data_IF_172723557747
#
_entry.id   IF_172723557747
#
_cell.length_a   1.000
_cell.length_b   1.000
_cell.length_c   1.000
_cell.angle_alpha   90.00
_cell.angle_beta   90.00
_cell.angle_gamma   90.00
#
_symmetry.space_group_name_H-M   'P 1'
#
loop_
_entity.id
_entity.type
_entity.pdbx_description
1 polymer ?
#
# COMPACT_ATOMS: atom_id res chain seq x y z
N UNK A 1 -1.09 -15.34 23.07
CA UNK A 1 -2.74 -15.19 22.68
C UNK A 1 -3.28 -14.35 22.66
N UNK A 2 -3.34 -13.00 22.09
CA UNK A 2 -3.90 -11.52 22.08
C UNK A 2 -5.35 -12.23 21.76
N UNK A 3 -6.32 -11.33 23.05
CA UNK A 3 -7.62 -11.27 22.99
C UNK A 3 -8.01 -10.38 21.41
N UNK A 4 -8.55 -10.53 20.18
CA UNK A 4 -8.77 -9.68 19.06
C UNK A 4 -9.94 -8.90 19.53
N UNK A 5 -9.93 -7.44 20.17
CA UNK A 5 -10.48 -6.86 19.97
C UNK A 5 -11.93 -6.53 19.23
N UNK A 6 -12.55 -7.28 18.65
CA UNK A 6 -13.56 -7.21 17.34
C UNK A 6 -13.97 -5.68 17.46
N UNK A 7 -13.68 -4.98 16.50
CA UNK A 7 -14.30 -3.99 16.10
C UNK A 7 -16.06 -3.97 15.48
N UNK A 8 -16.17 -5.44 14.54
CA UNK A 8 -16.70 -5.43 13.84
C UNK A 8 -18.04 -6.58 14.69
N UNK A 9 -19.56 -6.26 14.81
CA UNK A 9 -19.86 -6.25 16.22
C UNK A 9 -20.33 -7.86 16.45
N UNK A 10 -20.77 -7.76 17.44
CA UNK A 10 -20.76 -9.02 18.47
C UNK A 10 -20.83 -9.53 19.43
N UNK A 11 -19.73 -8.54 20.28
CA UNK A 11 -19.48 -8.40 21.72
C UNK A 11 -20.07 -7.05 22.62
N UNK A 12 -20.30 -7.42 23.15
CA UNK A 12 -20.89 -6.49 24.96
C UNK A 12 -20.27 -5.50 25.33
N UNK A 13 -20.47 -4.10 25.49
CA UNK A 13 -19.54 -3.34 25.92
C UNK A 13 -18.89 -3.69 27.03
N UNK A 14 -19.61 -4.59 28.07
CA UNK A 14 -19.13 -5.25 29.46
C UNK A 14 -18.24 -6.01 28.99
N UNK A 15 -17.66 -6.92 27.84
CA UNK A 15 -17.48 -8.11 27.51
C UNK A 15 -15.63 -7.23 26.43
N UNK A 16 -15.75 -6.39 25.72
CA UNK A 16 -15.09 -5.37 25.05
C UNK A 16 -14.22 -4.68 26.32
N UNK A 17 -14.82 -3.71 27.43
CA UNK A 17 -14.34 -3.17 28.44
C UNK A 17 -13.42 -3.78 29.47
N UNK A 18 -13.89 -5.33 29.87
CA UNK A 18 -12.82 -6.36 30.41
C UNK A 18 -11.55 -6.66 29.34
N UNK A 19 -11.45 -7.12 27.86
CA UNK A 19 -10.69 -7.57 27.12
C UNK A 19 -9.49 -5.81 27.06
N UNK A 20 -10.51 -5.07 27.24
CA UNK A 20 -9.91 -3.62 26.84
C UNK A 20 -8.35 -3.30 28.32
N UNK A 21 -9.55 -3.63 29.43
CA UNK A 21 -8.44 -3.43 30.72
C UNK A 21 -7.50 -4.45 31.02
N UNK A 22 -7.65 -5.89 30.44
CA UNK A 22 -6.47 -6.90 30.43
C UNK A 22 -5.44 -6.29 29.54
N UNK A 23 -5.75 -5.85 27.65
CA UNK A 23 -4.91 -5.26 27.48
C UNK A 23 -3.93 -4.04 27.94
N UNK A 24 -4.39 -3.32 28.70
CA UNK A 24 -3.86 -2.14 28.96
C UNK A 24 -3.07 -2.38 30.29
N UNK A 25 -3.78 -3.73 31.03
CA UNK A 25 -2.89 -4.37 32.32
C UNK A 25 -1.96 -5.05 31.23
N UNK A 26 -1.92 -5.65 30.73
CA UNK A 26 -0.72 -6.51 29.82
C UNK A 26 0.43 -6.17 29.10
N UNK A 27 -0.18 -4.70 28.64
CA UNK A 27 1.48 -3.50 27.94
C UNK A 27 1.87 -2.58 29.20
N UNK A 28 1.26 -2.74 30.87
CA UNK A 28 1.63 -1.54 31.40
C UNK A 28 1.30 -0.39 31.27
N UNK A 29 0.23 0.32 30.04
CA UNK A 29 -0.22 1.49 29.96
C UNK A 29 -1.06 2.47 30.82
N UNK A 30 -0.68 3.23 30.48
CA UNK A 30 -1.62 4.08 31.63
C UNK A 30 -2.63 5.11 31.24
N UNK A 31 -3.98 5.31 31.98
CA UNK A 31 -5.07 5.96 30.90
C UNK A 31 -4.24 7.90 30.62
N UNK A 32 -3.09 8.13 30.91
CA UNK A 32 -2.69 9.26 30.60
C UNK A 32 -2.37 9.39 29.37
N UNK A 33 -1.53 8.12 28.73
CA UNK A 33 -1.23 7.98 27.41
C UNK A 33 -2.46 7.90 26.62
N UNK A 34 -3.31 6.87 27.07
CA UNK A 34 -4.26 5.95 26.23
C UNK A 34 -5.30 7.58 25.62
N UNK A 35 -5.58 8.64 27.29
CA UNK A 35 -6.30 9.98 27.12
C UNK A 35 -5.59 10.44 25.77
N UNK A 36 -4.68 10.76 26.08
CA UNK A 36 -3.72 11.60 24.91
C UNK A 36 -3.98 11.37 23.45
N UNK A 37 -3.15 10.36 23.60
CA UNK A 37 -3.64 9.25 21.60
C UNK A 37 -5.14 9.01 21.27
N UNK A 38 -5.73 9.16 22.28
CA UNK A 38 -7.55 8.55 22.17
C UNK A 38 -7.94 10.23 21.20
N UNK A 39 -7.66 11.24 22.34
CA UNK A 39 -7.80 12.85 21.84
C UNK A 39 -9.02 13.02 22.55
N UNK A 40 -9.05 12.61 24.13
CA UNK A 40 -9.84 12.41 25.23
C UNK A 40 -9.26 13.03 26.93
N UNK A 41 -9.99 14.41 27.12
CA UNK A 41 -9.68 14.31 28.78
C UNK A 41 -9.59 12.74 29.34
N UNK A 42 -9.01 13.23 30.12
CA UNK A 42 -8.14 12.04 31.48
C UNK A 42 -9.88 11.91 31.93
N UNK A 43 -10.51 12.58 32.36
CA UNK A 43 -11.85 12.51 33.17
C UNK A 43 -12.73 11.98 32.46
N UNK A 44 -12.76 12.27 31.19
CA UNK A 44 -14.07 11.63 29.67
C UNK A 44 -13.62 10.01 29.36
N UNK A 45 -12.06 9.84 29.63
CA UNK A 45 -11.90 8.78 29.33
C UNK A 45 -12.24 7.98 30.97
N UNK A 46 -12.18 8.19 31.97
CA UNK A 46 -12.20 7.76 32.92
C UNK A 46 -13.90 7.26 33.14
N UNK A 47 -14.59 8.27 32.71
CA UNK A 47 -15.65 7.86 33.01
C UNK A 47 -16.78 6.88 31.62
N UNK A 48 -15.66 6.47 30.98
CA UNK A 48 -16.19 5.55 29.94
C UNK A 48 -15.45 3.83 30.43
N UNK A 49 -14.14 4.13 30.92
CA UNK A 49 -13.19 2.79 31.37
C UNK A 49 -14.05 2.26 32.32
N UNK A 50 -14.57 3.28 33.30
CA UNK A 50 -15.43 2.55 34.46
C UNK A 50 -16.91 2.38 34.50
N UNK A 51 -17.00 2.38 32.96
CA UNK A 51 -18.93 2.41 32.64
C UNK A 51 -19.80 3.13 32.82
N UNK A 52 -19.70 4.47 33.79
CA UNK A 52 -20.11 5.51 34.27
C UNK A 52 -21.20 6.30 33.45
N UNK A 53 -20.36 6.37 31.68
CA UNK A 53 -20.38 6.77 30.90
C UNK A 53 -21.04 5.31 29.58
N UNK A 54 -22.20 5.04 28.87
CA UNK A 54 -21.78 4.02 28.08
C UNK A 54 -20.98 4.75 26.81
N UNK A 55 -20.32 3.32 26.48
CA UNK A 55 -19.19 3.39 25.56
C UNK A 55 -19.96 3.27 24.10
N UNK A 56 -20.58 4.17 23.01
CA UNK A 56 -20.85 4.21 21.80
C UNK A 56 -19.63 3.54 21.04
N UNK A 57 -20.03 3.28 19.49
CA UNK A 57 -19.52 2.40 18.65
C UNK A 57 -18.42 3.13 18.05
N UNK A 58 -18.15 4.58 18.47
CA UNK A 58 -17.30 5.80 17.74
C UNK A 58 -16.00 5.71 18.88
N UNK A 59 -16.47 5.28 19.97
CA UNK A 59 -16.07 5.51 21.11
C UNK A 59 -14.72 4.32 21.82
N UNK A 60 -15.55 3.05 21.15
CA UNK A 60 -14.83 1.70 21.20
C UNK A 60 -13.75 2.11 19.72
N UNK A 61 -13.87 2.44 18.35
CA UNK A 61 -13.03 2.52 17.86
C UNK A 61 -11.78 3.12 18.24
N UNK A 62 -12.19 4.43 18.57
CA UNK A 62 -11.14 5.59 18.69
C UNK A 62 -10.18 5.20 20.10
N UNK A 63 -10.70 4.32 21.04
CA UNK A 63 -9.98 3.83 22.17
C UNK A 63 -9.07 2.63 21.47
N UNK A 64 -9.81 1.81 20.63
CA UNK A 64 -8.93 0.54 20.14
C UNK A 64 -7.57 0.97 19.51
N UNK A 65 -8.16 1.67 18.20
CA UNK A 65 -7.30 2.29 17.91
C UNK A 65 -6.40 3.46 18.89
N UNK A 66 -6.59 3.80 19.65
CA UNK A 66 -5.08 4.26 20.62
C UNK A 66 -4.47 3.21 21.17
N UNK A 67 -4.81 2.37 22.04
CA UNK A 67 -4.94 1.20 22.35
C UNK A 67 -3.61 0.56 21.53
N UNK A 68 -3.89 0.09 20.45
CA UNK A 68 -3.27 -0.47 18.80
C UNK A 68 -1.79 0.59 19.07
N UNK A 69 -1.97 1.57 18.82
CA UNK A 69 -0.99 2.57 18.35
C UNK A 69 0.17 2.49 19.39
N UNK A 70 -0.40 2.80 20.86
CA UNK A 70 0.81 2.55 21.95
C UNK A 70 1.20 1.10 22.50
N UNK A 71 0.66 0.21 21.79
CA UNK A 71 1.21 -1.15 21.53
C UNK A 71 1.74 -1.54 21.07
N UNK A 72 2.40 -0.34 19.67
CA UNK A 72 3.04 -0.97 18.84
C UNK A 72 2.33 -1.83 17.60
N UNK A 73 1.28 -2.41 17.71
CA UNK A 73 0.19 -2.97 16.82
C UNK A 73 -0.30 -1.73 16.01
N UNK A 74 0.53 -1.05 15.31
CA UNK A 74 -0.01 0.03 14.35
C UNK A 74 -0.99 -0.93 13.61
N UNK A 75 -1.76 -0.67 13.35
CA UNK A 75 -3.18 -1.56 12.51
C UNK A 75 -3.39 -1.20 11.16
N UNK A 76 -2.86 0.32 11.21
CA UNK A 76 -2.52 1.15 9.14
C UNK A 76 -1.30 1.40 9.27
N UNK A 77 -0.88 1.11 7.86
CA UNK A 77 0.36 1.57 7.23
C UNK A 77 0.17 1.74 6.22
N UNK A 78 1.01 2.52 5.68
CA UNK A 78 1.28 3.59 4.01
C UNK A 78 1.82 2.77 3.03
N UNK A 79 1.97 2.54 2.06
CA UNK A 79 2.93 2.14 1.42
C UNK A 79 3.63 2.15 -0.17
N UNK A 80 3.96 2.39 -0.71
CA UNK A 80 4.27 2.14 -2.35
C UNK A 80 4.11 1.19 -2.50
N UNK A 81 3.51 0.79 -3.48
CA UNK A 81 3.07 -0.93 -3.69
C UNK A 81 3.55 -1.25 -5.43
N UNK A 82 3.20 -0.20 -6.22
CA UNK A 82 3.88 -0.41 -7.55
C UNK A 82 4.86 1.49 -8.20
N UNK A 83 5.61 1.55 -8.63
CA UNK A 83 5.87 2.64 -9.20
C UNK A 83 6.38 2.57 -10.77
N UNK A 84 5.88 3.24 -11.84
CA UNK A 84 6.05 3.16 -13.33
C UNK A 84 6.90 4.54 -13.56
N UNK A 85 7.99 4.48 -14.32
CA UNK A 85 8.40 5.61 -14.29
C UNK A 85 9.40 5.35 -15.95
N UNK A 86 8.91 6.50 -16.43
CA UNK A 86 9.83 6.26 -18.54
C UNK A 86 10.77 7.56 -17.94
N UNK A 87 12.13 7.12 -18.62
CA UNK A 87 12.79 8.43 -18.96
C UNK A 87 13.05 8.40 -20.42
N UNK A 88 13.46 10.07 -20.63
CA UNK A 88 13.19 9.75 -22.42
C UNK A 88 15.12 9.39 -22.64
N UNK A 89 15.71 9.51 -21.82
CA UNK A 89 17.19 8.80 -21.77
C UNK A 89 16.94 7.41 -22.39
N UNK A 90 18.18 6.65 -23.08
CA UNK A 90 18.25 5.30 -23.57
C UNK A 90 19.31 5.40 -23.05
N UNK A 91 19.97 5.68 -22.08
CA UNK A 91 21.22 5.24 -20.83
C UNK A 91 20.87 4.71 -19.65
N UNK A 92 20.61 3.62 -19.75
CA UNK A 92 20.02 2.62 -18.83
C UNK A 92 21.12 2.69 -17.53
N UNK A 93 22.34 2.73 -17.96
CA UNK A 93 23.47 2.61 -17.17
C UNK A 93 23.51 3.56 -16.33
N UNK A 94 23.56 4.90 -16.66
CA UNK A 94 23.46 6.02 -15.99
C UNK A 94 21.93 6.19 -15.08
N UNK A 95 20.75 5.32 -15.34
CA UNK A 95 19.64 5.81 -14.72
C UNK A 95 19.85 4.93 -13.61
N UNK A 96 20.49 3.74 -13.87
CA UNK A 96 20.42 2.86 -12.61
C UNK A 96 21.26 3.25 -11.72
N UNK A 97 22.74 3.46 -11.98
CA UNK A 97 23.36 4.23 -11.09
C UNK A 97 22.84 5.31 -10.46
N UNK A 98 22.26 6.16 -10.63
CA UNK A 98 21.81 7.52 -10.14
C UNK A 98 20.55 7.32 -9.21
N UNK A 99 19.79 6.20 -10.11
CA UNK A 99 18.54 5.68 -8.83
C UNK A 99 18.49 5.06 -8.15
N UNK A 100 19.45 3.64 -8.31
CA UNK A 100 19.94 2.18 -6.98
C UNK A 100 21.07 2.72 -6.80
N UNK A 101 22.27 3.30 -7.29
CA UNK A 101 23.34 3.00 -7.11
C UNK A 101 23.93 1.47 -7.23
N UNK A 102 23.38 1.09 -8.24
CA UNK A 102 23.76 -0.77 -8.20
C UNK A 102 24.99 -0.58 -9.91
N UNK A 103 25.61 -1.11 -9.45
CA UNK A 103 26.41 -1.92 -11.03
C UNK A 103 25.27 -2.11 -12.32
N UNK A 104 25.68 -1.37 -12.99
CA UNK A 104 24.45 -2.46 -14.60
C UNK A 104 24.98 -3.71 -14.64
N UNK A 105 26.16 -3.87 -14.20
CA UNK A 105 26.56 -5.41 -14.63
C UNK A 105 25.22 -6.62 -14.08
N UNK A 106 24.75 -6.02 -13.08
CA UNK A 106 23.68 -6.90 -12.42
C UNK A 106 22.56 -7.02 -13.01
N UNK A 107 22.35 -6.43 -14.56
CA UNK A 107 21.25 -5.95 -15.06
C UNK A 107 21.36 -7.10 -16.51
N UNK A 108 20.79 -8.18 -15.95
CA UNK A 108 20.84 -9.28 -17.07
C UNK A 108 19.44 -9.01 -17.63
N UNK A 109 19.67 -8.92 -19.30
CA UNK A 109 18.67 -9.37 -20.34
C UNK A 109 17.22 -10.56 -19.81
N UNK A 110 16.23 -10.47 -20.01
CA UNK A 110 15.16 -11.04 -19.26
C UNK A 110 14.49 -11.19 -20.84
N UNK A 111 13.88 -12.53 -21.33
CA UNK A 111 13.06 -12.83 -22.27
C UNK A 111 11.52 -12.27 -21.86
N UNK A 112 10.96 -11.45 -23.19
CA UNK A 112 10.09 -10.72 -23.22
C UNK A 112 9.92 -9.63 -23.26
N UNK A 113 9.34 -8.94 -24.54
CA UNK A 113 8.96 -7.59 -24.81
C UNK A 113 7.61 -7.32 -24.08
N UNK A 114 7.67 -6.27 -23.37
CA UNK A 114 6.21 -5.61 -22.95
C UNK A 114 5.92 -4.36 -22.90
N UNK A 115 4.86 -3.69 -23.27
CA UNK A 115 4.64 -2.45 -23.42
C UNK A 115 4.81 -1.92 -24.99
N UNK A 116 5.40 -2.42 -25.39
CA UNK A 116 6.04 -2.02 -27.01
C UNK A 116 7.43 -1.62 -26.80
N UNK A 117 8.23 -2.32 -25.71
CA UNK A 117 9.52 -2.30 -25.43
C UNK A 117 9.88 -3.46 -25.99
N UNK A 118 11.13 -3.55 -26.42
CA UNK A 118 12.28 -4.22 -27.56
C UNK A 118 12.64 -5.15 -26.17
N UNK A 119 13.16 -4.55 -25.23
CA UNK A 119 14.12 -5.58 -24.51
C UNK A 119 13.70 -4.64 -22.90
N UNK A 120 13.86 -6.42 -22.32
CA UNK A 120 13.88 -5.72 -20.84
C UNK A 120 14.93 -6.30 -19.68
N UNK A 121 15.89 -5.47 -19.44
CA UNK A 121 17.07 -5.74 -18.57
C UNK A 121 16.38 -6.23 -16.55
N UNK A 122 16.56 -7.14 -16.15
CA UNK A 122 16.32 -7.22 -14.36
C UNK A 122 17.36 -7.37 -13.75
N UNK A 123 17.69 -6.33 -12.82
CA UNK A 123 18.02 -6.70 -11.77
C UNK A 123 17.24 -7.29 -9.99
N UNK A 124 16.88 -8.35 -9.66
CA UNK A 124 16.35 -8.58 -8.53
C UNK A 124 15.02 -8.52 -8.46
N UNK A 125 14.08 -7.77 -8.08
CA UNK A 125 13.01 -7.22 -8.18
C UNK A 125 12.26 -6.16 -8.97
N UNK A 126 13.88 -5.26 -9.81
CA UNK A 126 13.94 -3.95 -10.45
C UNK A 126 13.79 -4.24 -12.00
N UNK A 127 13.06 -3.81 -12.58
CA UNK A 127 12.68 -4.04 -14.42
C UNK A 127 12.62 -3.42 -15.06
N UNK A 128 13.99 -2.93 -15.80
CA UNK A 128 14.05 -1.76 -16.89
C UNK A 128 14.02 -2.47 -18.09
N UNK A 129 13.18 -1.32 -19.03
CA UNK A 129 12.16 -1.45 -20.42
C UNK A 129 12.79 -0.58 -21.11
N UNK A 130 13.35 -1.28 -22.19
CA UNK A 130 14.38 -0.53 -23.30
C UNK A 130 13.57 -0.32 -24.72
N UNK A 131 13.51 0.67 -25.05
CA UNK A 131 13.30 0.79 -26.44
C UNK A 131 13.81 0.43 -27.93
N UNK A 132 13.48 0.58 -28.22
CA UNK A 132 13.44 -0.13 -29.94
C UNK A 132 14.74 0.33 -30.48
N UNK A 133 14.75 1.64 -30.07
CA UNK A 133 15.55 2.48 -30.89
C UNK A 133 16.77 3.25 -29.53
N UNK A 134 17.92 2.78 -29.71
CA UNK A 134 19.07 3.23 -28.79
C UNK A 134 19.91 4.32 -29.41
N UNK A 135 20.13 5.26 -30.45
CA UNK A 135 20.36 6.03 -31.42
C UNK A 135 19.52 6.74 -31.78
N UNK A 136 18.76 7.81 -31.37
CA UNK A 136 17.85 8.79 -32.02
C UNK A 136 18.48 9.30 -33.46
N UNK A 137 19.59 9.25 -33.90
CA UNK A 137 20.86 9.47 -34.91
C UNK A 137 20.27 8.70 -36.06
N UNK A 138 19.72 6.91 -35.89
CA UNK A 138 19.81 5.85 -36.39
C UNK A 138 18.98 5.99 -37.69
N UNK A 139 19.45 5.29 -39.22
CA UNK A 139 18.51 5.76 -40.38
C UNK A 139 17.37 4.84 -39.81
N UNK A 140 16.14 5.90 -40.26
CA UNK A 140 14.68 4.70 -39.59
C UNK A 140 14.49 5.09 -38.62
N UNK A 141 15.07 6.15 -37.29
CA UNK A 141 14.17 6.81 -36.56
C UNK A 141 12.98 7.47 -36.79
N UNK A 142 12.11 6.70 -35.73
CA UNK A 142 10.40 7.62 -35.64
C UNK A 142 10.58 7.76 -34.09
N UNK A 143 10.59 9.12 -33.77
CA UNK A 143 10.62 9.37 -32.69
C UNK A 143 8.59 9.23 -32.07
N UNK A 144 8.16 8.96 -32.22
CA UNK A 144 6.62 8.55 -32.18
C UNK A 144 6.73 7.47 -31.99
N UNK A 145 7.54 6.40 -32.46
CA UNK A 145 7.77 4.87 -31.82
C UNK A 145 8.68 5.04 -31.08
N UNK A 146 9.57 6.44 -30.13
CA UNK A 146 10.56 6.00 -29.33
C UNK A 146 10.00 6.17 -27.90
N UNK A 147 9.77 5.05 -27.03
CA UNK A 147 9.34 5.46 -25.57
C UNK A 147 10.91 5.78 -24.78
N UNK A 148 11.80 5.38 -25.10
CA UNK A 148 12.97 5.57 -24.49
C UNK A 148 12.97 4.46 -23.18
N UNK A 149 13.62 5.01 -21.97
CA UNK A 149 13.72 3.73 -20.92
C UNK A 149 12.49 3.92 -19.75
N UNK A 150 12.24 2.73 -19.49
CA UNK A 150 10.96 2.55 -18.65
C UNK A 150 11.45 1.59 -17.27
N UNK A 151 11.48 2.38 -16.29
CA UNK A 151 11.81 1.70 -14.74
C UNK A 151 10.35 1.22 -13.97
N UNK A 152 10.23 -0.35 -13.96
CA UNK A 152 9.27 -1.16 -13.78
C UNK A 152 8.94 -1.95 -12.46
N UNK A 153 8.61 -1.15 -10.74
CA UNK A 153 8.77 -1.43 -9.58
C UNK A 153 7.30 -2.06 -9.26
N UNK A 154 7.19 -3.32 -9.09
CA UNK A 154 6.20 -4.31 -8.37
C UNK A 154 5.93 -3.71 -6.89
N UNK A 155 5.01 -4.47 -6.48
CA UNK A 155 4.71 -4.33 -5.05
C UNK A 155 6.53 -5.00 -4.07
N UNK A 156 6.95 -6.24 -4.49
CA UNK A 156 7.62 -6.78 -4.20
C UNK A 156 8.81 -5.78 -5.00
N UNK A 157 9.28 -5.38 -5.87
CA UNK A 157 10.26 -4.67 -6.11
C UNK A 157 10.30 -3.40 -5.44
N UNK A 158 8.93 -2.78 -4.99
CA UNK A 158 8.86 -1.50 -3.92
C UNK A 158 9.80 -1.59 -2.54
N UNK A 159 9.31 -2.95 -2.03
CA UNK A 159 9.77 -3.71 -0.71
C UNK A 159 11.64 -3.44 -1.25
N UNK A 160 11.86 -4.25 -2.44
CA UNK A 160 13.42 -4.65 -2.45
C UNK A 160 13.89 -3.20 -2.30
N UNK A 161 13.57 -2.09 -3.16
CA UNK A 161 14.01 -1.32 -3.69
C UNK A 161 14.39 0.05 -2.32
N UNK A 162 13.36 -0.04 -1.06
CA UNK A 162 13.81 0.79 0.09
C UNK A 162 14.18 -0.12 0.95
N UNK A 163 14.74 -1.75 0.42
CA UNK A 163 15.92 -2.38 1.78
C UNK A 163 17.37 -1.63 1.20
N UNK A 164 17.36 -1.14 -0.46
CA UNK A 164 18.36 -0.19 -0.86
C UNK A 164 18.70 1.03 0.03
N UNK A 165 17.74 1.88 -0.73
CA UNK A 165 17.84 2.81 0.18
C UNK A 165 18.07 3.33 1.56
N UNK A 166 17.55 2.34 2.61
CA UNK A 166 17.97 2.17 4.35
C UNK A 166 19.36 2.35 4.07
N UNK A 167 19.63 1.11 3.27
CA UNK A 167 21.22 1.07 3.24
C UNK A 167 22.33 1.72 2.66
N UNK A 168 21.84 2.74 2.27
CA UNK A 168 22.38 4.04 1.12
C UNK A 168 21.71 5.29 2.13
N UNK A 169 21.36 5.28 3.16
CA UNK A 169 20.48 6.24 4.15
C UNK A 169 19.83 7.18 3.50
N UNK A 170 19.21 6.48 2.34
CA UNK A 170 17.99 7.53 1.26
C UNK A 170 16.99 6.51 1.82
N UNK A 171 15.91 7.95 1.40
CA UNK A 171 14.32 7.47 1.27
C UNK A 171 14.27 7.59 0.26
N UNK A 172 12.77 7.06 0.01
CA UNK A 172 11.57 7.15 -1.14
C UNK A 172 11.55 9.22 -1.77
N UNK A 173 11.77 9.98 -0.44
CA UNK A 173 12.10 11.24 -0.84
C UNK A 173 12.92 11.82 -1.96
N UNK A 174 14.48 11.41 -1.50
CA UNK A 174 15.37 11.48 -2.15
C UNK A 174 15.22 10.75 -3.54
N UNK A 175 14.71 9.51 -3.46
CA UNK A 175 14.59 8.54 -4.53
C UNK A 175 14.10 9.50 -5.93
N UNK A 176 12.77 9.82 -5.48
CA UNK A 176 11.28 10.70 -6.07
C UNK A 176 12.13 11.99 -6.63
N UNK A 177 12.95 12.92 -5.42
CA UNK A 177 13.39 14.00 -6.52
C UNK A 177 14.72 13.38 -7.27
N UNK A 178 15.27 12.44 -7.24
CA UNK A 178 16.47 11.99 -8.47
C UNK A 178 15.65 11.36 -9.71
N UNK A 179 14.94 10.86 -9.65
CA UNK A 179 13.63 10.54 -10.49
C UNK A 179 13.37 11.82 -11.66
N UNK A 180 12.89 13.09 -10.56
CA UNK A 180 12.65 14.20 -11.22
C UNK A 180 13.65 14.91 -11.82
N UNK A 181 14.56 15.42 -11.22
CA UNK A 181 15.83 15.59 -11.61
C UNK A 181 16.43 14.84 -13.54
N UNK A 182 16.29 13.91 -13.18
CA UNK A 182 16.47 13.33 -14.26
C UNK A 182 15.42 13.06 -15.53
N UNK A 183 14.53 13.99 -15.70
CA UNK A 183 13.40 14.18 -16.13
C UNK A 183 12.41 12.68 -16.50
N UNK A 184 12.30 12.18 -15.28
CA UNK A 184 11.65 11.13 -15.34
C UNK A 184 10.15 11.02 -15.45
N UNK A 185 9.02 10.64 -16.04
CA UNK A 185 7.95 10.59 -16.30
C UNK A 185 7.11 9.69 -15.48
N UNK A 186 6.57 10.36 -14.88
CA UNK A 186 5.73 8.83 -13.40
C UNK A 186 4.53 8.69 -14.13
N UNK A 187 4.31 7.34 -14.70
CA UNK A 187 3.93 7.09 -16.04
C UNK A 187 2.66 5.89 -14.84
N UNK A 188 3.17 5.25 -13.69
CA UNK A 188 1.93 4.79 -12.84
C UNK A 188 2.55 4.62 -11.54
N UNK A 189 1.90 4.95 -10.03
CA UNK A 189 2.09 4.53 -8.67
C UNK A 189 0.84 3.89 -8.47
N UNK A 190 1.08 3.11 -7.75
CA UNK A 190 -0.01 2.38 -6.55
C UNK A 190 0.44 2.38 -5.36
N UNK A 191 -0.44 3.46 -4.57
CA UNK A 191 -0.14 3.41 -2.70
C UNK A 191 -1.19 2.47 -2.22
N UNK A 192 -0.75 1.74 -1.46
CA UNK A 192 -1.36 0.95 -0.26
C UNK A 192 -1.51 1.23 0.86
N UNK A 193 -2.64 0.84 1.37
CA UNK A 193 -3.02 1.11 2.90
C UNK A 193 -3.27 -0.55 3.12
N UNK A 194 -2.22 -0.63 4.22
CA UNK A 194 -2.34 -2.28 4.89
C UNK A 194 -2.81 -1.88 6.14
N UNK A 195 -4.32 -2.74 6.04
CA UNK A 195 -5.01 -2.93 7.41
C UNK A 195 -4.71 -4.49 8.04
N UNK A 196 -3.96 -4.27 9.18
CA UNK A 196 -3.54 -5.56 9.91
C UNK A 196 -4.72 -6.16 10.69
N UNK A 197 -5.73 -5.69 10.95
CA UNK A 197 -6.91 -5.82 12.20
C UNK A 197 -8.56 -6.29 11.21
N UNK A 198 -8.48 -6.18 9.89
CA UNK A 198 -9.75 -6.42 8.94
C UNK A 198 -11.00 -5.25 9.56
N UNK A 199 -10.39 -4.08 9.71
CA UNK A 199 -11.52 -2.41 9.61
C UNK A 199 -11.71 -2.93 8.52
N UNK A 200 -11.32 -2.95 7.30
CA UNK A 200 -12.11 -3.20 5.94
C UNK A 200 -12.59 -4.67 5.81
N UNK A 201 -12.89 -5.07 5.94
CA UNK A 201 -13.56 -6.21 5.84
C UNK A 201 -14.27 -5.71 4.48
N UNK A 202 -13.61 -7.18 3.29
CA UNK A 202 -14.21 -7.03 1.85
C UNK A 202 -15.35 -7.87 1.51
N UNK A 203 -16.05 -8.23 2.24
CA UNK A 203 -17.37 -8.80 2.34
C UNK A 203 -18.21 -8.35 2.66
N UNK A 204 -18.35 -7.28 3.64
CA UNK A 204 -19.15 -6.41 3.77
C UNK A 204 -19.11 -5.02 3.36
N UNK A 205 -18.16 -4.72 2.77
CA UNK A 205 -18.20 -3.86 1.63
C UNK A 205 -18.92 -4.01 0.39
N UNK A 206 -18.38 -5.38 -0.54
CA UNK A 206 -19.45 -5.81 -1.31
C UNK A 206 -20.81 -5.65 -1.14
N UNK A 207 -21.64 -6.46 0.12
CA UNK A 207 -22.58 -6.54 0.46
C UNK A 207 -23.17 -5.06 0.80
N UNK A 208 -22.37 -4.27 1.18
CA UNK A 208 -22.77 -2.17 1.06
C UNK A 208 -23.26 -1.94 -0.38
N UNK A 209 -22.16 -2.75 -1.58
CA UNK A 209 -22.53 -2.25 -2.83
C UNK A 209 -23.60 -2.89 -3.49
N UNK A 210 -23.78 -4.27 -3.14
CA UNK A 210 -25.11 -5.03 -3.59
C UNK A 210 -25.92 -4.57 -3.19
N UNK A 211 -26.37 -3.96 -1.91
CA UNK A 211 -27.67 -3.22 -1.07
C UNK A 211 -27.60 -1.54 -1.85
N UNK A 212 -27.12 -0.72 -2.81
CA UNK A 212 -27.08 0.06 -3.22
C UNK A 212 -26.57 1.15 -2.14
N UNK A 213 -25.60 0.59 -0.66
CA UNK A 213 -25.40 1.38 0.26
C UNK A 213 -24.20 2.34 0.07
N UNK A 214 -24.00 2.36 -1.25
CA UNK A 214 -22.45 3.39 -1.61
C UNK A 214 -22.83 3.92 -2.79
N UNK A 215 -21.97 5.17 -2.59
CA UNK A 215 -21.87 6.36 -3.18
C UNK A 215 -20.55 6.36 -4.04
N UNK A 216 -20.19 6.81 -5.44
CA UNK A 216 -19.02 7.11 -5.97
C UNK A 216 -19.33 7.65 -7.27
N UNK A 217 -17.95 8.31 -7.54
CA UNK A 217 -17.50 8.87 -8.53
C UNK A 217 -18.07 8.07 -9.78
N UNK A 218 -17.68 6.53 -9.60
CA UNK A 218 -17.24 5.84 -10.18
C UNK A 218 -18.39 5.47 -10.86
N UNK A 219 -18.70 4.69 -12.21
CA UNK A 219 -19.69 4.73 -12.94
C UNK A 219 -20.50 3.08 -12.29
N UNK A 220 -19.32 1.88 -11.77
CA UNK A 220 -19.89 0.79 -11.29
C UNK A 220 -18.48 0.43 -10.22
N UNK A 221 -18.81 -0.68 -10.09
CA UNK A 221 -17.75 -1.96 -8.78
C UNK A 221 -17.94 -2.93 -9.48
N UNK A 222 -17.11 -3.74 -9.14
CA UNK A 222 -16.68 -5.39 -9.64
C UNK A 222 -16.09 -5.62 -8.53
N UNK A 223 -16.85 -7.23 -8.34
CA UNK A 223 -15.84 -7.87 -7.32
C UNK A 223 -15.50 -9.48 -7.60
N UNK A 224 -14.48 -9.73 -7.13
CA UNK A 224 -13.94 -10.99 -7.22
C UNK A 224 -14.01 -12.11 -6.30
N UNK A 225 -14.35 -13.05 -6.14
CA UNK A 225 -14.55 -14.15 -5.08
C UNK A 225 -14.17 -15.43 -5.38
N UNK A 226 -13.04 -15.67 -4.46
CA UNK A 226 -12.01 -17.10 -4.57
C UNK A 226 -12.37 -17.99 -3.69
N UNK A 227 -12.35 -19.10 -3.93
CA UNK A 227 -12.23 -20.12 -3.11
C UNK A 227 -11.17 -21.69 -3.23
N UNK A 228 -9.99 -21.38 -2.18
CA UNK A 228 -9.22 -22.55 -2.08
C UNK A 228 -9.05 -23.23 -1.06
N UNK A 229 -9.69 -24.44 -1.29
CA UNK A 229 -9.53 -25.44 0.09
C UNK A 229 -11.06 -24.73 0.94
N UNK A 230 -11.31 -24.97 2.07
CA UNK A 230 -11.68 -24.16 2.82
C UNK A 230 -11.46 -23.07 3.44
N UNK A 231 -10.53 -22.05 2.48
CA UNK A 231 -10.58 -20.91 2.67
C UNK A 231 -11.22 -19.97 1.11
N UNK A 232 -11.82 -18.64 1.43
CA UNK A 232 -12.33 -18.13 0.48
C UNK A 232 -11.36 -16.45 1.23
N UNK A 233 -11.36 -15.86 -0.40
CA UNK A 233 -10.82 -14.62 -0.41
C UNK A 233 -12.24 -13.58 -1.29
N UNK A 234 -11.94 -12.37 -1.41
CA UNK A 234 -12.71 -11.42 -1.76
C UNK A 234 -11.83 -10.30 -2.20
N UNK A 235 -12.48 -9.67 -3.69
CA UNK A 235 -11.68 -8.43 -3.60
C UNK A 235 -12.75 -7.72 -4.42
N UNK A 236 -12.42 -6.51 -4.03
CA UNK A 236 -13.62 -5.08 -4.87
C UNK A 236 -13.17 -4.15 -5.38
N UNK A 237 -13.42 -4.15 -6.53
CA UNK A 237 -12.64 -2.95 -7.99
C UNK A 237 -13.16 -1.80 -7.92
N UNK A 238 -13.20 -0.94 -8.14
CA UNK A 238 -13.68 0.34 -8.20
C UNK A 238 -13.09 0.90 -9.27
N UNK A 239 -13.60 1.75 -10.73
CA UNK A 239 -13.38 2.35 -11.49
C UNK A 239 -12.23 0.80 -12.97
N UNK A 240 -12.08 1.25 -13.55
CA UNK A 240 -11.60 0.53 -14.70
C UNK A 240 -10.06 0.84 -14.79
N UNK A 241 -9.12 -0.08 -14.84
CA UNK A 241 -7.95 -0.74 -14.94
C UNK A 241 -7.38 0.27 -16.09
N UNK A 242 -8.07 0.77 -16.90
CA UNK A 242 -7.34 1.51 -18.19
C UNK A 242 -7.57 3.24 -17.57
N UNK A 243 -8.44 3.15 -16.24
CA UNK A 243 -8.54 4.84 -15.96
C UNK A 243 -7.31 5.13 -15.21
N UNK A 244 -7.27 6.67 -15.03
CA UNK A 244 -6.24 7.39 -14.49
C UNK A 244 -6.29 7.15 -12.86
N UNK A 245 -7.50 6.69 -11.90
CA UNK A 245 -7.91 6.92 -10.96
C UNK A 245 -8.83 5.00 -10.63
N UNK A 246 -7.95 4.26 -10.27
CA UNK A 246 -8.50 2.78 -10.01
C UNK A 246 -8.27 2.31 -8.36
N UNK A 247 -9.20 1.28 -8.07
CA UNK A 247 -9.01 1.12 -6.41
C UNK A 247 -9.18 -0.06 -6.79
N UNK A 248 -8.15 -0.69 -5.45
CA UNK A 248 -8.74 -2.38 -5.31
C UNK A 248 -8.50 -2.79 -3.81
N UNK A 249 -9.95 -3.15 -3.16
CA UNK A 249 -10.03 -3.58 -1.78
C UNK A 249 -9.37 -5.17 -1.97
N UNK A 250 -8.67 -5.61 -1.35
CA UNK A 250 -8.85 -7.39 -1.09
C UNK A 250 -8.41 -8.06 -0.24
N UNK A 251 -8.48 -9.34 0.16
CA UNK A 251 -8.16 -10.18 1.26
C UNK A 251 -6.77 -10.05 0.97
N UNK A 252 -5.69 -9.55 1.66
CA UNK A 252 -4.61 -9.60 1.45
C UNK A 252 -3.91 -10.99 2.52
N UNK A 253 -4.50 -11.37 3.38
CA UNK A 253 -4.03 -12.39 4.02
C UNK A 253 -4.31 -13.71 3.52
N UNK A 254 -5.60 -13.59 2.45
CA UNK A 254 -5.58 -14.85 1.56
C UNK A 254 -4.69 -14.87 0.41
N UNK A 255 -4.75 -13.57 0.00
CA UNK A 255 -3.33 -13.88 -1.34
C UNK A 255 -2.03 -14.20 -1.13
N UNK A 256 -1.64 -14.10 0.69
CA UNK A 256 -0.22 -14.19 0.86
C UNK A 256 -0.64 -15.10 1.12
N UNK A 257 -1.47 -16.05 1.65
CA UNK A 257 -1.68 -17.67 2.03
C UNK A 257 -1.65 -18.25 0.99
N UNK A 258 -2.73 -17.75 -0.19
CA UNK A 258 -2.48 -18.65 -1.65
C UNK A 258 -0.38 -18.57 -2.28
N UNK A 259 0.12 -17.97 -1.95
CA UNK A 259 1.32 -17.89 -2.41
C UNK A 259 1.82 -18.44 -1.12
N UNK A 260 1.77 -18.53 -0.33
CA UNK A 260 2.93 -19.24 0.66
C UNK A 260 1.49 -19.81 1.56
N UNK A 261 1.30 -20.91 1.51
CA UNK A 261 0.31 -22.03 2.00
C UNK A 261 0.78 -22.32 3.29
N UNK A 262 2.28 -22.59 3.35
CA UNK A 262 3.43 -22.99 4.74
C UNK A 262 3.02 -21.89 6.18
N UNK A 263 2.37 -20.42 5.66
CA UNK A 263 1.83 -19.74 7.18
C UNK A 263 0.23 -19.71 7.20
N UNK A 264 -0.12 -20.03 8.11
CA UNK A 264 -1.66 -19.86 8.53
C UNK A 264 -1.72 -18.66 7.90
N UNK A 265 -3.07 -18.46 7.88
CA UNK A 265 -3.94 -17.42 7.01
C UNK A 265 -4.32 -16.32 7.86
N UNK A 266 -4.63 -17.06 9.71
CA UNK A 266 -4.06 -16.37 10.73
C UNK A 266 -2.97 -15.90 10.98
N UNK A 267 -1.99 -16.07 10.79
CA UNK A 267 -0.86 -15.61 10.92
C UNK A 267 -0.31 -14.64 9.98
N UNK A 268 -0.85 -14.37 8.55
CA UNK A 268 -0.73 -13.61 8.15
C UNK A 268 -0.87 -11.64 8.72
N UNK A 269 0.18 -11.42 8.36
CA UNK A 269 0.47 -9.76 9.13
C UNK A 269 -0.29 -8.72 8.58
N UNK A 270 -0.98 -8.91 7.48
CA UNK A 270 -1.90 -7.56 6.81
C UNK A 270 -3.21 -8.32 6.21
N UNK A 271 -4.66 -7.86 6.88
CA UNK A 271 -5.79 -8.82 7.07
C UNK A 271 -6.50 -8.38 5.34
N UNK A 272 -6.46 -7.28 5.17
CA UNK A 272 -6.95 -6.36 3.80
C UNK A 272 -6.15 -4.89 3.27
N UNK A 273 -5.85 -4.98 2.37
CA UNK A 273 -5.00 -4.22 1.47
C UNK A 273 -5.83 -3.01 0.73
N UNK A 274 -5.73 -1.95 0.99
CA UNK A 274 -6.60 -1.11 0.01
C UNK A 274 -5.56 -0.48 -1.12
N UNK A 275 -5.59 -0.46 -2.29
CA UNK A 275 -4.52 0.13 -3.22
C UNK A 275 -5.36 1.19 -3.91
N UNK A 276 -5.04 2.41 -4.36
CA UNK A 276 -5.16 3.57 -4.95
C UNK A 276 -4.24 3.20 -6.15
N UNK A 277 -4.73 2.93 -7.28
CA UNK A 277 -3.90 2.88 -8.44
C UNK A 277 -3.84 4.25 -8.99
N UNK A 278 -2.71 5.36 -9.49
CA UNK A 278 -3.21 6.32 -9.99
C UNK A 278 -2.03 6.09 -11.45
N UNK A 279 -2.62 6.49 -12.70
CA UNK A 279 -1.43 7.03 -13.89
C UNK A 279 -1.53 8.14 -14.48
N UNK A 280 -0.79 8.17 -15.42
CA UNK A 280 -0.30 9.54 -16.19
C UNK A 280 -0.45 11.23 -15.34
N UNK A 281 -1.36 11.93 -15.05
CA UNK A 281 -1.21 12.88 -14.67
C UNK A 281 -1.72 12.70 -13.16
N UNK A 282 -2.49 11.86 -12.89
CA UNK A 282 -2.42 11.59 -11.56
C UNK A 282 -1.70 10.89 -10.52
N UNK A 283 -0.99 10.43 -11.26
CA UNK A 283 0.39 9.94 -10.70
C UNK A 283 1.59 10.42 -10.59
N UNK A 284 2.05 11.69 -12.10
CA UNK A 284 2.54 13.25 -11.61
C UNK A 284 2.19 13.32 -10.68
N UNK A 285 1.05 14.06 -10.35
CA UNK A 285 0.55 14.82 -9.54
C UNK A 285 0.50 14.44 -7.56
N UNK A 286 0.34 12.69 -8.06
CA UNK A 286 0.47 11.99 -6.92
C UNK A 286 1.74 12.18 -6.30
N UNK A 287 3.01 12.06 -6.82
CA UNK A 287 4.03 12.43 -6.44
C UNK A 287 4.51 13.69 -5.70
N UNK A 288 4.14 14.90 -7.21
CA UNK A 288 4.46 15.98 -6.80
C UNK A 288 3.53 16.59 -5.28
N UNK A 289 2.32 16.11 -4.94
CA UNK A 289 2.01 16.28 -4.10
C UNK A 289 2.65 15.54 -2.07
N UNK A 290 3.18 14.15 -3.01
CA UNK A 290 4.23 13.47 -1.60
C UNK A 290 4.80 14.34 -1.39
N UNK A 291 5.99 14.62 -2.22
CA UNK A 291 7.17 15.53 -1.96
C UNK A 291 7.09 17.11 -1.30
N UNK A 292 6.06 17.65 -1.43
CA UNK A 292 5.42 18.84 -1.13
C UNK A 292 5.37 18.49 -0.03
N UNK A 293 4.47 17.70 0.40
CA UNK A 293 4.02 17.59 2.07
C UNK A 293 4.90 16.28 2.72
N UNK A 294 6.09 16.33 2.26
CA UNK A 294 7.22 16.26 3.12
C UNK A 294 7.65 17.01 4.48
N UNK A 295 7.18 15.96 5.89
CA UNK A 295 7.30 16.43 6.64
C UNK A 295 9.05 16.43 7.26
N UNK A 296 9.47 17.55 7.18
CA UNK A 296 10.94 17.55 8.11
C UNK A 296 11.02 17.15 9.26
N UNK A 297 10.84 15.52 9.18
CA UNK A 297 11.29 15.13 10.58
C UNK A 297 12.48 16.00 11.33
#
# INVERSE_FOLDING_TARGET
MLKDLNLVGGMTNTDWLNQFHDEMRTHKMTQGQLAKTADYSRSHLNQLLTGNKPINEQARVRLTLALRSLTGQNNIDVCIDYLGITFKSHDYEELVTELFQINPNHFNLKEGARYGYAATLKCGEIDVLLSQYQDVNADGYDPSEDSGTMIELKGQGCRYVESYLRQQDRTWYDFLETCIALDGYFTRVDLAINDRNGLLDVPTLIEKCDRDEFTSHFHGFRDNRTKQWEVSGRTLYLGSPQSEVYFCIYDKAFEQHQKHPEIAIEDQPIRTRFEVRLRRKRAAAAIKNLLAGRDPE
#
